data_IF_684792053338
#
_entry.id   IF_684792053338
#
_cell.length_a   1.000
_cell.length_b   1.000
_cell.length_c   1.000
_cell.angle_alpha   90.00
_cell.angle_beta   90.00
_cell.angle_gamma   90.00
#
_symmetry.space_group_name_H-M   'P 1'
#
loop_
_entity.id
_entity.type
_entity.pdbx_description
1 polymer ?
#
# COMPACT_ATOMS: atom_id res chain seq x y z
N UNK A 1 -5.08 -15.72 8.68
CA UNK A 1 -4.61 -16.14 7.56
C UNK A 1 -5.81 -15.62 6.57
N UNK A 2 -6.60 -15.32 7.21
CA UNK A 2 -8.26 -14.60 6.14
C UNK A 2 -7.92 -13.14 5.27
N UNK A 3 -7.29 -12.03 6.44
CA UNK A 3 -6.93 -10.95 6.23
C UNK A 3 -6.23 -10.98 4.88
N UNK A 4 -5.25 -11.36 4.28
CA UNK A 4 -4.50 -11.17 3.14
C UNK A 4 -4.75 -11.23 2.00
N UNK A 5 -5.76 -12.50 2.33
CA UNK A 5 -6.62 -13.08 0.96
C UNK A 5 -7.91 -11.90 0.70
N UNK A 6 -8.41 -11.50 1.43
CA UNK A 6 -9.40 -10.20 1.54
C UNK A 6 -9.29 -9.07 1.50
N UNK A 7 -7.56 -8.67 1.43
CA UNK A 7 -7.34 -7.55 1.20
C UNK A 7 -7.24 -6.66 2.35
N UNK A 8 -7.18 -7.03 3.66
CA UNK A 8 -8.19 -5.98 4.75
C UNK A 8 -7.37 -5.07 5.01
N UNK A 9 -6.01 -5.02 4.84
CA UNK A 9 -4.67 -4.11 5.37
C UNK A 9 -4.64 -3.26 4.74
N UNK A 10 -5.12 -2.80 3.67
CA UNK A 10 -6.09 -1.82 3.35
C UNK A 10 -6.38 -0.64 3.71
N UNK A 11 -7.72 -1.20 4.58
CA UNK A 11 -8.58 -0.45 5.33
C UNK A 11 -7.52 0.41 7.00
N UNK A 12 -8.50 1.73 7.49
CA UNK A 12 -7.71 1.78 8.54
C UNK A 12 -7.93 1.00 9.46
N UNK A 13 -7.29 1.52 10.58
CA UNK A 13 -7.32 0.66 11.92
C UNK A 13 -8.98 1.48 13.03
N UNK A 14 -9.34 0.51 13.44
CA UNK A 14 -10.37 1.03 14.61
C UNK A 14 -9.88 0.87 15.74
N UNK A 15 -10.03 1.85 16.45
CA UNK A 15 -9.59 1.63 18.42
C UNK A 15 -11.21 0.84 18.57
N UNK A 16 -10.86 -0.39 19.62
CA UNK A 16 -12.00 -1.05 19.85
C UNK A 16 -13.18 -0.04 20.85
N UNK A 17 -14.14 -0.29 21.08
CA UNK A 17 -14.92 0.69 21.81
C UNK A 17 -14.03 0.94 23.39
N UNK A 18 -13.78 2.01 23.33
CA UNK A 18 -13.22 2.55 24.68
C UNK A 18 -13.35 4.06 24.57
N UNK A 19 -13.37 4.42 25.94
CA UNK A 19 -13.27 6.19 26.30
C UNK A 19 -12.00 6.66 26.11
N UNK A 20 -11.59 6.87 25.23
CA UNK A 20 -10.26 7.74 24.33
C UNK A 20 -9.55 9.10 25.97
N UNK A 21 -10.78 9.24 26.63
CA UNK A 21 -10.74 9.92 27.20
C UNK A 21 -9.85 9.62 29.00
N UNK A 22 -9.79 8.29 28.80
CA UNK A 22 -9.52 7.59 30.27
C UNK A 22 -7.74 6.81 29.80
N UNK A 23 -7.41 7.50 28.18
CA UNK A 23 -6.11 6.49 28.21
C UNK A 23 -5.37 8.05 27.84
N UNK A 24 -3.61 8.42 28.15
CA UNK A 24 -2.63 9.11 27.42
C UNK A 24 -2.55 8.81 26.08
N UNK A 25 -2.11 10.02 25.50
CA UNK A 25 -1.72 9.66 23.87
C UNK A 25 -0.85 8.11 23.87
N UNK A 26 -0.04 7.88 24.61
CA UNK A 26 1.27 7.18 24.86
C UNK A 26 -0.25 5.58 24.36
N UNK A 27 -0.47 5.65 24.88
CA UNK A 27 -1.50 4.50 25.45
C UNK A 27 -2.62 4.63 24.16
N UNK A 28 -2.66 5.55 23.39
CA UNK A 28 -3.76 5.88 21.85
C UNK A 28 -3.24 5.20 20.96
N UNK A 29 -2.06 5.93 20.86
CA UNK A 29 -0.52 5.35 19.86
C UNK A 29 -0.48 3.88 19.94
N UNK A 30 -0.10 3.35 21.20
CA UNK A 30 0.47 2.24 21.27
C UNK A 30 -1.01 0.85 20.79
N UNK A 31 -2.29 1.39 21.47
CA UNK A 31 -3.69 0.69 20.41
C UNK A 31 -3.79 0.84 19.64
N UNK A 32 -3.57 2.10 18.47
CA UNK A 32 -4.19 1.83 17.63
C UNK A 32 -3.13 0.93 16.61
N UNK A 33 -2.11 1.68 16.80
CA UNK A 33 -0.43 0.34 16.68
C UNK A 33 -0.76 -1.36 16.29
N UNK A 34 -1.64 -1.74 17.84
CA UNK A 34 -1.79 -3.29 17.57
C UNK A 34 -3.46 -3.46 17.75
N UNK A 35 -3.77 -2.52 17.49
CA UNK A 35 -5.70 -2.84 17.12
C UNK A 35 -5.78 -3.78 15.97
N UNK A 36 -6.65 -4.89 16.14
CA UNK A 36 -6.65 -5.84 14.99
C UNK A 36 -8.15 -5.58 14.33
N UNK A 37 -8.77 -4.22 14.87
CA UNK A 37 -10.16 -4.23 13.89
C UNK A 37 -9.89 -3.09 13.22
N UNK A 38 -10.27 -3.35 11.65
CA UNK A 38 -10.44 -2.24 10.12
C UNK A 38 -11.50 -1.84 10.10
N UNK A 39 -11.91 -0.79 9.83
CA UNK A 39 -12.40 0.17 9.17
C UNK A 39 -13.07 -0.31 7.55
N UNK A 40 -14.06 -1.09 7.66
CA UNK A 40 -14.38 -1.62 6.08
C UNK A 40 -14.74 -0.36 5.13
N UNK A 41 -14.83 1.18 5.35
CA UNK A 41 -15.79 1.73 4.72
C UNK A 41 -14.13 2.74 4.41
N UNK A 42 -13.13 2.99 5.43
CA UNK A 42 -11.88 3.80 5.14
C UNK A 42 -10.73 2.98 5.15
N UNK A 43 -10.24 3.65 3.60
CA UNK A 43 -8.80 2.82 3.17
C UNK A 43 -7.74 3.76 3.63
N UNK A 44 -6.80 3.29 4.19
CA UNK A 44 -5.57 3.71 4.18
C UNK A 44 -5.25 4.85 3.12
N UNK A 45 -4.30 5.55 3.80
CA UNK A 45 -3.34 6.62 1.72
C UNK A 45 -2.15 5.45 0.98
N UNK A 46 -1.33 5.74 -0.06
CA UNK A 46 -1.09 4.85 -0.76
C UNK A 46 -0.10 4.76 0.20
N UNK A 47 0.90 5.61 0.80
CA UNK A 47 2.37 5.69 1.44
C UNK A 47 2.03 4.72 2.51
N UNK A 48 0.80 4.45 3.39
CA UNK A 48 0.58 3.91 4.43
C UNK A 48 -0.06 2.60 4.62
N UNK A 49 -0.68 2.11 2.57
CA UNK A 49 -0.78 1.02 1.86
C UNK A 49 0.61 0.45 2.40
N UNK A 50 1.42 0.96 1.73
CA UNK A 50 2.58 0.35 1.07
C UNK A 50 3.95 0.15 2.10
N UNK A 51 3.66 0.72 3.05
CA UNK A 51 4.36 0.64 4.38
C UNK A 51 3.92 -0.69 4.94
N UNK A 52 2.81 -1.47 4.76
CA UNK A 52 2.40 -2.45 5.42
C UNK A 52 2.26 -3.92 4.75
N UNK A 53 2.98 -4.67 5.60
CA UNK A 53 3.29 -6.13 5.00
C UNK A 53 2.19 -6.72 4.65
N UNK A 54 1.18 -6.40 5.47
CA UNK A 54 0.29 -7.09 4.88
C UNK A 54 -0.50 -6.75 3.60
N UNK A 55 -0.30 -5.60 3.03
CA UNK A 55 -0.62 -5.16 1.70
C UNK A 55 0.35 -6.20 0.81
N UNK A 56 1.41 -6.16 0.81
CA UNK A 56 2.66 -6.14 0.08
C UNK A 56 2.63 -7.84 0.15
N UNK A 57 1.76 -8.81 1.24
CA UNK A 57 1.85 -9.91 0.86
C UNK A 57 0.61 -10.51 0.20
N UNK A 58 -0.40 -9.56 0.54
CA UNK A 58 -1.84 -9.97 -0.52
C UNK A 58 -1.63 -9.50 -2.13
N UNK A 59 -0.72 -8.66 -2.73
CA UNK A 59 -0.16 -8.43 -3.79
C UNK A 59 0.75 -9.66 -4.18
N UNK A 60 1.53 -10.09 -3.59
CA UNK A 60 2.51 -10.79 -3.42
C UNK A 60 1.79 -12.46 -4.54
N UNK A 61 0.53 -12.57 -2.74
CA UNK A 61 -0.34 -13.67 -3.00
C UNK A 61 -0.71 -13.55 -4.57
N UNK A 62 -1.66 -12.60 -4.88
CA UNK A 62 -2.63 -12.28 -5.82
C UNK A 62 -1.35 -12.68 -6.94
N UNK A 63 -0.23 -12.20 -7.06
CA UNK A 63 0.47 -12.49 -8.77
C UNK A 63 0.75 -14.15 -8.81
N UNK A 64 1.15 -14.65 -7.47
CA UNK A 64 1.48 -16.08 -7.47
C UNK A 64 0.41 -16.77 -8.14
N UNK A 65 -0.77 -16.50 -7.47
CA UNK A 65 -1.70 -17.10 -7.79
C UNK A 65 -2.51 -17.14 -9.23
N UNK A 66 -2.26 -15.91 -9.87
CA UNK A 66 -2.92 -15.44 -11.17
C UNK A 66 -2.44 -16.44 -12.26
N UNK A 67 -3.55 -17.00 -12.83
CA UNK A 67 -3.26 -18.25 -13.65
C UNK A 67 -2.76 -17.55 -15.30
N UNK A 68 -2.98 -16.16 -15.80
CA UNK A 68 -2.70 -15.59 -16.70
C UNK A 68 -0.96 -15.41 -16.66
N UNK A 69 -0.41 -14.73 -15.11
CA UNK A 69 1.21 -14.83 -15.04
C UNK A 69 1.40 -16.27 -15.08
N UNK A 70 0.64 -17.33 -14.28
CA UNK A 70 1.39 -18.68 -14.32
C UNK A 70 1.85 -18.59 -15.60
N UNK A 71 0.87 -18.58 -16.79
CA UNK A 71 0.94 -19.00 -17.74
C UNK A 71 1.55 -19.08 -18.67
N UNK A 72 2.03 -17.27 -18.45
CA UNK A 72 2.72 -16.42 -19.36
C UNK A 72 4.23 -17.03 -19.58
N UNK A 73 4.58 -18.30 -19.84
CA UNK A 73 5.98 -18.81 -20.10
C UNK A 73 6.74 -18.62 -20.57
N UNK A 74 8.40 -18.36 -20.60
CA UNK A 74 9.29 -17.44 -21.53
C UNK A 74 10.02 -18.33 -22.37
N UNK A 75 11.00 -18.11 -23.15
CA UNK A 75 12.05 -18.49 -23.93
C UNK A 75 12.55 -19.62 -22.85
N UNK A 76 13.25 -20.42 -23.29
CA UNK A 76 14.56 -21.58 -22.38
C UNK A 76 15.26 -20.77 -22.32
N UNK A 77 16.23 -19.97 -22.73
CA UNK A 77 17.45 -19.06 -22.63
C UNK A 77 17.19 -18.43 -20.97
N UNK A 78 15.53 -17.82 -21.00
CA UNK A 78 15.30 -17.14 -19.71
C UNK A 78 15.57 -18.34 -18.35
N UNK A 79 15.07 -19.37 -18.45
CA UNK A 79 15.07 -20.67 -17.08
C UNK A 79 16.35 -21.46 -17.25
N UNK A 80 17.39 -21.12 -18.00
CA UNK A 80 18.50 -21.95 -18.14
C UNK A 80 19.43 -21.14 -17.44
N UNK A 81 19.01 -19.63 -16.73
CA UNK A 81 19.70 -18.85 -16.06
C UNK A 81 19.91 -19.65 -14.34
N UNK A 82 18.67 -20.64 -14.31
CA UNK A 82 18.19 -21.30 -12.66
C UNK A 82 18.36 -22.77 -13.15
N UNK A 83 19.15 -23.17 -14.02
CA UNK A 83 19.72 -24.63 -14.46
C UNK A 83 21.73 -24.96 -14.20
N UNK A 84 21.45 -26.10 -13.70
CA UNK A 84 22.79 -26.32 -14.00
C UNK A 84 22.94 -27.06 -15.34
N UNK A 85 22.36 -27.71 -15.86
CA UNK A 85 22.24 -28.05 -17.66
C UNK A 85 21.29 -27.41 -17.97
N UNK A 86 21.57 -26.99 -19.54
CA UNK A 86 20.23 -26.43 -20.50
C UNK A 86 19.03 -27.29 -21.07
N UNK A 87 17.87 -26.88 -20.85
CA UNK A 87 16.74 -27.39 -21.21
C UNK A 87 17.11 -27.85 -22.59
N UNK A 88 17.12 -29.35 -22.85
CA UNK A 88 16.85 -29.72 -23.79
C UNK A 88 16.01 -29.36 -24.94
N UNK A 89 16.80 -29.73 -26.46
CA UNK A 89 15.86 -29.08 -27.25
C UNK A 89 14.44 -29.72 -27.63
N UNK A 90 14.67 -30.84 -27.36
CA UNK A 90 12.98 -31.50 -27.59
C UNK A 90 12.34 -31.26 -26.41
N UNK A 91 12.66 -30.54 -25.41
CA UNK A 91 11.83 -30.31 -24.38
C UNK A 91 11.54 -28.96 -24.02
N UNK A 92 10.02 -28.18 -23.69
CA UNK A 92 10.07 -26.81 -23.73
C UNK A 92 9.85 -26.67 -22.53
N UNK A 93 9.52 -25.71 -21.27
CA UNK A 93 9.71 -24.88 -20.56
C UNK A 93 8.92 -25.67 -19.39
N UNK A 94 7.31 -25.88 -20.20
CA UNK A 94 6.43 -26.47 -19.38
C UNK A 94 6.01 -27.86 -18.93
N UNK A 95 7.06 -28.19 -20.08
CA UNK A 95 7.29 -29.99 -19.38
C UNK A 95 8.58 -29.72 -18.22
N UNK A 96 8.92 -29.02 -17.35
CA UNK A 96 10.10 -29.10 -16.38
C UNK A 96 9.31 -28.19 -15.48
N UNK A 97 8.90 -26.71 -15.66
CA UNK A 97 8.29 -26.34 -14.38
C UNK A 97 7.04 -26.04 -14.75
N UNK A 98 6.35 -25.92 -13.68
CA UNK A 98 4.95 -25.97 -13.18
C UNK A 98 4.46 -24.00 -13.20
N UNK A 99 3.52 -23.92 -13.48
CA UNK A 99 2.80 -22.53 -13.82
C UNK A 99 3.15 -21.67 -12.53
N UNK A 100 3.13 -22.44 -11.21
CA UNK A 100 3.34 -21.80 -10.00
C UNK A 100 4.87 -21.41 -10.42
N UNK A 101 5.64 -22.10 -10.56
CA UNK A 101 7.12 -22.08 -10.37
C UNK A 101 7.42 -21.28 -11.39
N UNK A 102 7.17 -21.16 -12.68
CA UNK A 102 7.41 -19.83 -13.48
C UNK A 102 6.90 -18.80 -12.73
N UNK A 103 6.45 -18.00 -11.93
CA UNK A 103 5.77 -16.80 -11.34
C UNK A 103 7.20 -16.83 -10.66
N UNK A 104 7.21 -17.70 -9.83
CA UNK A 104 8.36 -17.41 -8.63
C UNK A 104 9.83 -17.27 -9.48
N UNK A 105 10.09 -17.81 -10.32
CA UNK A 105 11.47 -17.15 -10.94
C UNK A 105 11.43 -16.48 -11.66
N UNK A 106 10.30 -16.04 -12.30
CA UNK A 106 10.35 -14.60 -12.24
C UNK A 106 10.36 -13.60 -11.58
N UNK A 107 9.47 -13.54 -10.55
CA UNK A 107 10.13 -13.37 -9.26
C UNK A 107 11.53 -12.98 -8.73
N UNK A 108 12.30 -13.89 -8.57
CA UNK A 108 13.86 -13.93 -8.37
C UNK A 108 14.64 -13.40 -9.56
N UNK A 109 14.02 -13.65 -10.26
CA UNK A 109 14.95 -12.38 -11.59
C UNK A 109 14.89 -11.18 -11.23
N UNK A 110 13.45 -11.14 -10.62
CA UNK A 110 13.61 -9.34 -10.73
C UNK A 110 14.29 -8.62 -9.66
N UNK A 111 13.66 -9.52 -8.45
CA UNK A 111 14.64 -9.10 -7.35
C UNK A 111 16.70 -9.02 -7.60
N UNK A 112 17.11 -10.36 -8.40
CA UNK A 112 18.16 -10.33 -8.61
C UNK A 112 18.85 -9.35 -9.45
N UNK A 113 17.82 -8.72 -10.30
CA UNK A 113 18.44 -7.60 -11.20
C UNK A 113 18.37 -6.22 -10.10
N UNK A 114 17.37 -6.28 -8.82
CA UNK A 114 17.17 -5.35 -8.50
C UNK A 114 18.21 -5.12 -7.08
N UNK A 115 18.90 -5.89 -6.78
CA UNK A 115 20.11 -5.96 -5.66
C UNK A 115 21.50 -5.40 -6.12
N UNK A 116 21.80 -5.20 -7.62
CA UNK A 116 22.24 -4.68 -8.32
C UNK A 116 22.32 -3.43 -8.48
N UNK A 117 21.35 -2.44 -7.86
CA UNK A 117 20.92 -0.98 -7.98
C UNK A 117 20.97 -0.27 -6.70
N UNK A 118 21.94 0.09 -5.76
CA UNK A 118 22.04 0.39 -4.40
C UNK A 118 21.89 1.67 -4.51
N UNK A 119 21.31 2.52 -4.97
CA UNK A 119 21.50 3.97 -4.87
C UNK A 119 20.03 4.41 -5.13
N UNK A 120 19.33 5.28 -3.77
CA UNK A 120 18.38 6.21 -3.88
C UNK A 120 16.92 5.40 -3.32
N UNK A 121 16.06 6.37 -2.46
CA UNK A 121 14.98 6.19 -2.00
C UNK A 121 13.60 5.93 -2.27
N UNK A 122 13.63 5.09 -3.48
CA UNK A 122 11.92 4.24 -3.91
C UNK A 122 11.47 3.25 -2.75
N UNK A 123 10.01 3.61 -2.68
CA UNK A 123 9.68 2.67 -2.05
C UNK A 123 9.74 1.02 -2.89
N UNK A 124 11.03 0.16 -2.32
CA UNK A 124 11.29 -0.86 -3.14
C UNK A 124 10.25 -1.59 -3.76
N UNK A 125 9.01 -1.88 -3.21
CA UNK A 125 8.20 -2.67 -4.23
C UNK A 125 7.52 -1.52 -5.26
N UNK A 126 7.77 -0.73 -5.18
CA UNK A 126 6.95 0.34 -6.61
C UNK A 126 7.74 0.07 -8.02
N UNK A 127 9.06 -0.14 -7.52
CA UNK A 127 10.42 -0.90 -8.34
C UNK A 127 10.41 -2.12 -8.72
N UNK A 128 9.80 -2.89 -7.89
CA UNK A 128 9.81 -4.28 -7.75
C UNK A 128 8.46 -4.30 -9.28
N UNK A 129 7.84 -4.14 -9.18
CA UNK A 129 6.27 -3.86 -10.22
C UNK A 129 6.96 -3.34 -11.40
N UNK A 130 7.55 -2.17 -11.83
CA UNK A 130 7.87 -1.26 -12.67
C UNK A 130 9.03 -2.57 -13.42
N UNK A 131 10.11 -2.90 -12.84
CA UNK A 131 11.35 -3.91 -13.39
C UNK A 131 10.55 -5.27 -13.60
N UNK A 132 9.25 -5.32 -13.48
CA UNK A 132 8.62 -6.95 -13.41
C UNK A 132 8.24 -6.17 -15.02
N UNK A 133 7.29 -4.82 -14.99
CA UNK A 133 6.76 -4.56 -16.08
C UNK A 133 7.68 -4.38 -17.47
N UNK A 134 8.73 -3.82 -17.01
CA UNK A 134 10.19 -3.78 -18.04
C UNK A 134 10.64 -5.29 -18.47
N UNK A 135 10.88 -6.11 -17.64
CA UNK A 135 11.07 -7.48 -18.14
C UNK A 135 10.07 -8.27 -18.89
N UNK A 136 9.01 -8.24 -18.13
CA UNK A 136 7.86 -8.97 -18.52
C UNK A 136 6.90 -8.14 -19.09
N UNK A 137 6.86 -7.98 -20.32
CA UNK A 137 5.90 -6.67 -21.26
C UNK A 137 4.67 -7.77 -21.18
N UNK A 138 4.39 -9.08 -21.56
CA UNK A 138 3.27 -9.63 -21.65
C UNK A 138 2.57 -9.93 -20.28
N UNK A 139 3.36 -9.46 -19.04
CA UNK A 139 2.37 -9.65 -17.70
C UNK A 139 1.96 -8.05 -17.31
N UNK A 140 2.65 -7.37 -17.86
CA UNK A 140 2.21 -5.64 -17.73
C UNK A 140 0.77 -5.62 -17.52
N UNK A 141 -0.46 -5.93 -18.50
CA UNK A 141 -1.44 -5.11 -17.98
C UNK A 141 -1.72 -5.86 -16.57
N UNK A 142 -2.59 -7.61 -16.88
CA UNK A 142 -2.72 -8.12 -15.45
C UNK A 142 -1.78 -7.25 -14.35
N UNK A 143 -0.76 -7.32 -14.47
CA UNK A 143 -0.20 -7.28 -12.92
C UNK A 143 -0.57 -5.70 -12.61
N UNK A 144 -0.23 -4.63 -13.34
CA UNK A 144 -0.65 -3.60 -13.26
C UNK A 144 -1.97 -3.84 -12.58
N UNK A 145 -3.44 -4.41 -13.41
CA UNK A 145 -4.23 -4.48 -13.07
C UNK A 145 -4.64 -4.93 -11.72
N UNK A 146 -3.82 -6.46 -11.19
CA UNK A 146 -3.43 -6.54 -9.62
C UNK A 146 -3.36 -5.81 -9.02
N UNK A 147 -2.23 -4.67 -9.13
CA UNK A 147 -1.83 -3.34 -8.31
C UNK A 147 -2.95 -2.65 -8.12
N UNK A 148 -3.55 -1.99 -9.55
CA UNK A 148 -4.35 -1.10 -9.04
C UNK A 148 -5.90 -1.58 -8.07
N UNK A 149 -5.95 -2.97 -8.15
CA UNK A 149 -7.24 -3.63 -7.65
C UNK A 149 -6.69 -3.67 -5.89
N UNK A 150 -5.52 -4.07 -5.70
CA UNK A 150 -5.05 -4.22 -4.56
C UNK A 150 -5.01 -3.35 -3.51
N UNK A 151 -4.71 -2.00 -4.30
CA UNK A 151 -4.73 -0.47 -3.91
C UNK A 151 -5.76 0.32 -4.00
N UNK A 152 -6.36 -0.50 -4.64
CA UNK A 152 -8.08 0.31 -4.77
C UNK A 152 -8.09 2.16 -5.74
N UNK A 153 -5.91 1.50 -6.76
CA UNK A 153 -6.23 3.23 -6.92
C UNK A 153 -5.43 3.99 -6.41
N UNK A 154 -5.43 4.03 -4.97
CA UNK A 154 -5.02 5.21 -4.24
C UNK A 154 -3.23 5.59 -4.18
N UNK A 155 -2.33 4.39 -4.80
CA UNK A 155 -1.42 5.02 -5.10
C UNK A 155 -1.03 5.28 -6.62
N UNK A 156 -1.90 5.71 -7.39
CA UNK A 156 -2.24 6.52 -8.27
C UNK A 156 -2.92 7.96 -8.66
N UNK A 157 -4.30 7.66 -7.92
CA UNK A 157 -4.88 8.81 -7.79
C UNK A 157 -6.10 8.65 -6.54
N UNK A 158 -6.42 9.76 -6.02
CA UNK A 158 -7.50 9.28 -4.97
C UNK A 158 -9.08 8.94 -5.43
N UNK A 159 -9.24 9.28 -6.79
CA UNK A 159 -10.65 9.18 -7.20
C UNK A 159 -11.38 7.67 -7.53
N UNK A 160 -10.56 6.46 -7.61
CA UNK A 160 -11.25 5.38 -7.26
C UNK A 160 -11.44 5.05 -6.34
N UNK A 161 -10.33 5.47 -5.41
CA UNK A 161 -10.59 4.73 -3.88
C UNK A 161 -12.09 5.67 -2.91
N UNK A 162 -11.96 7.18 -3.36
CA UNK A 162 -13.02 7.63 -3.02
C UNK A 162 -14.77 7.55 -3.15
N UNK A 163 -14.61 6.73 -4.91
CA UNK A 163 -15.84 6.16 -5.17
C UNK A 163 -15.74 4.76 -4.04
N UNK A 164 -14.84 3.93 -3.90
CA UNK A 164 -14.75 2.79 -3.23
C UNK A 164 -15.25 3.07 -1.81
N UNK A 165 -15.01 3.98 -1.35
CA UNK A 165 -15.15 4.08 0.54
C UNK A 165 -16.96 4.33 0.42
N UNK A 166 -17.23 5.61 -0.50
CA UNK A 166 -18.72 5.90 -0.67
C UNK A 166 -19.46 4.56 -1.19
N UNK A 167 -19.01 3.49 -2.31
CA UNK A 167 -19.64 2.46 -2.17
C UNK A 167 -19.80 1.36 -1.01
N UNK A 168 -18.73 1.16 -0.78
CA UNK A 168 -18.32 0.51 0.47
C UNK A 168 -19.57 0.88 2.40
N UNK A 169 -19.55 2.24 2.12
CA UNK A 169 -20.57 2.67 3.34
C UNK A 169 -21.82 2.85 2.84
N UNK A 170 -22.72 2.31 1.16
CA UNK A 170 -23.53 2.44 1.15
C UNK A 170 -24.04 0.83 1.05
N UNK A 171 -23.08 -0.18 0.44
CA UNK A 171 -23.16 -1.66 1.10
C UNK A 171 -23.02 -1.97 2.47
N UNK A 172 -22.51 -1.50 3.02
CA UNK A 172 -22.82 -1.57 5.00
C UNK A 172 -24.43 -1.26 5.41
N UNK A 173 -24.91 -0.22 4.59
CA UNK A 173 -26.39 0.34 5.73
C UNK A 173 -27.22 -0.60 4.34
N UNK A 174 -27.00 -1.57 3.12
CA UNK A 174 -28.23 -2.40 2.57
C UNK A 174 -28.48 -1.24 1.58
N UNK A 175 -28.19 -0.35 1.26
CA UNK A 175 -28.79 0.76 -0.21
C UNK A 175 -28.74 0.22 -0.91
N UNK A 176 -29.51 0.87 -1.69
CA UNK A 176 -29.75 0.40 -3.49
C UNK A 176 -28.69 1.30 -4.32
N UNK A 177 -28.05 2.56 -3.74
CA UNK A 177 -26.96 3.29 -3.93
C UNK A 177 -25.57 2.49 -4.73
N UNK A 178 -25.67 1.29 -3.73
CA UNK A 178 -24.22 0.06 -3.82
C UNK A 178 -24.51 0.03 -5.48
N UNK A 179 -25.14 -0.48 -5.92
CA UNK A 179 -25.64 -1.03 -7.69
C UNK A 179 -25.37 0.15 -8.33
N UNK A 180 -25.51 1.12 -8.15
CA UNK A 180 -25.28 2.38 -9.27
C UNK A 180 -23.87 2.70 -8.86
N UNK A 181 -23.13 3.09 -7.82
CA UNK A 181 -21.81 3.16 -8.32
C UNK A 181 -20.82 1.89 -8.22
N UNK A 182 -21.51 1.00 -8.26
CA UNK A 182 -20.70 0.00 -8.89
C UNK A 182 -20.46 -0.51 -10.22
N UNK A 183 -21.86 0.12 -11.36
CA UNK A 183 -20.84 0.79 -12.39
C UNK A 183 -19.74 2.10 -12.38
N UNK A 184 -19.72 2.65 -11.65
CA UNK A 184 -19.16 3.94 -11.76
C UNK A 184 -17.95 3.78 -11.05
N UNK A 185 -17.60 2.72 -10.62
CA UNK A 185 -16.15 1.98 -10.11
C UNK A 185 -15.73 1.18 -11.17
N UNK A 186 -16.50 0.07 -11.85
CA UNK A 186 -16.18 -0.46 -13.13
C UNK A 186 -14.75 1.05 -14.29
N UNK A 187 -16.28 1.80 -14.69
CA UNK A 187 -15.80 2.74 -15.43
C UNK A 187 -14.89 3.63 -15.21
N UNK A 188 -14.38 3.89 -13.60
CA UNK A 188 -13.66 4.72 -12.66
C UNK A 188 -12.13 3.70 -13.33
N UNK A 189 -12.12 2.36 -12.88
CA UNK A 189 -10.99 1.69 -12.80
C UNK A 189 -10.27 1.19 -14.13
N UNK A 190 -11.72 1.01 -15.29
CA UNK A 190 -11.04 0.93 -16.51
C UNK A 190 -10.38 2.28 -17.14
N UNK A 191 -10.57 3.14 -16.82
CA UNK A 191 -10.11 4.18 -17.25
C UNK A 191 -8.92 4.60 -16.47
N UNK A 192 -8.82 4.65 -15.08
CA UNK A 192 -7.42 4.31 -14.59
C UNK A 192 -6.50 3.60 -15.25
N UNK A 193 -6.77 2.28 -15.26
CA UNK A 193 -5.99 1.34 -15.98
C UNK A 193 -5.45 1.58 -17.44
N UNK A 194 -6.36 2.10 -18.47
CA UNK A 194 -5.97 2.54 -19.84
C UNK A 194 -5.06 3.87 -19.46
N UNK A 195 -5.16 4.57 -18.68
CA UNK A 195 -4.30 5.51 -17.96
C UNK A 195 -2.40 5.46 -17.45
N UNK A 196 -2.61 4.28 -17.43
CA UNK A 196 -1.41 3.65 -16.72
C UNK A 196 -0.94 2.79 -17.86
N UNK A 197 -1.33 2.47 -18.54
CA UNK A 197 -1.11 1.65 -19.80
C UNK A 197 -0.82 2.09 -20.54
N UNK A 198 -1.20 3.68 -20.94
CA UNK A 198 -0.53 4.52 -21.99
C UNK A 198 0.45 5.09 -21.44
N UNK A 199 1.01 5.25 -20.13
CA UNK A 199 2.20 6.09 -19.48
C UNK A 199 1.91 7.49 -19.07
N UNK A 200 0.31 7.61 -18.98
CA UNK A 200 0.28 9.27 -18.71
C UNK A 200 -0.35 9.50 -17.06
N UNK A 201 -0.32 8.30 -16.25
CA UNK A 201 0.26 8.38 -15.11
C UNK A 201 1.08 7.08 -14.76
N UNK A 202 2.35 7.79 -13.78
CA UNK A 202 2.90 6.89 -12.91
C UNK A 202 2.10 5.77 -11.93
N UNK A 203 2.43 4.97 -11.45
CA UNK A 203 2.00 3.92 -10.39
C UNK A 203 1.97 4.15 -8.93
N UNK A 204 2.97 5.43 -8.99
CA UNK A 204 2.96 5.79 -7.83
C UNK A 204 3.26 7.42 -7.63
N UNK A 205 2.18 7.83 -8.72
CA UNK A 205 1.64 9.02 -8.78
C UNK A 205 1.13 9.65 -7.66
N UNK A 206 0.58 9.46 -6.87
CA UNK A 206 0.12 9.54 -5.41
C UNK A 206 0.32 9.12 -3.97
N UNK A 207 1.62 8.59 -4.11
CA UNK A 207 2.39 8.63 -3.12
C UNK A 207 3.62 10.04 -2.75
N UNK A 208 3.55 10.52 -1.84
CA UNK A 208 3.90 11.71 -1.48
C UNK A 208 5.42 11.40 -0.71
N UNK A 209 6.13 12.25 -0.92
CA UNK A 209 7.78 12.26 0.25
C UNK A 209 7.47 11.94 1.08
N UNK A 210 8.44 11.15 2.36
CA UNK A 210 8.87 10.95 3.78
C UNK A 210 9.41 12.07 4.26
N UNK A 211 8.06 12.62 5.23
CA UNK A 211 8.29 13.90 6.03
C UNK A 211 8.12 13.96 7.55
N UNK A 212 9.51 13.25 7.70
CA UNK A 212 10.03 12.72 8.95
C UNK A 212 10.39 14.38 10.08
N UNK A 213 9.58 14.12 11.05
CA UNK A 213 9.97 14.95 12.41
C UNK A 213 9.58 13.75 13.77
N UNK A 214 10.82 14.82 14.69
CA UNK A 214 10.77 13.98 15.59
C UNK A 214 10.80 15.11 16.94
N UNK A 215 9.88 14.67 17.58
CA UNK A 215 9.13 15.19 18.51
C UNK A 215 9.98 14.36 20.08
N UNK A 216 11.01 15.79 20.25
CA UNK A 216 12.36 15.35 21.21
C UNK A 216 11.19 15.67 22.67
N UNK A 217 9.90 16.31 22.94
CA UNK A 217 9.06 16.46 24.09
C UNK A 217 8.08 15.23 23.84
N UNK A 218 8.35 14.63 23.63
CA UNK A 218 7.10 13.45 24.21
C UNK A 218 7.75 11.55 23.51
N UNK A 219 7.87 11.04 24.73
CA UNK A 219 8.52 9.39 24.92
C UNK A 219 7.36 8.69 24.24
N UNK A 220 7.92 7.88 23.16
CA UNK A 220 7.17 6.31 23.24
C UNK A 220 8.23 5.17 23.27
N UNK A 221 7.06 4.03 24.50
CA UNK A 221 8.10 2.95 24.67
C UNK A 221 8.49 2.45 23.10
N UNK A 222 9.78 1.80 23.26
CA UNK A 222 9.93 1.23 22.02
C UNK A 222 9.72 -0.34 21.58
N UNK A 223 9.19 -0.80 22.80
CA UNK A 223 8.20 -2.50 23.08
C UNK A 223 7.00 -2.35 23.86
N UNK A 224 6.33 -3.16 22.98
CA UNK A 224 4.97 -3.51 24.03
C UNK A 224 4.85 -3.86 25.62
N UNK A 225 6.53 -4.42 25.45
CA UNK A 225 6.66 -5.19 26.76
C UNK A 225 7.61 -4.53 27.80
N UNK A 226 8.41 -3.43 27.45
CA UNK A 226 9.63 -2.86 28.54
C UNK A 226 8.86 -1.18 28.07
N UNK A 227 8.50 -0.83 28.99
CA UNK A 227 7.41 0.34 29.04
C UNK A 227 8.44 1.20 29.48
N UNK A 228 9.61 1.34 30.11
CA UNK A 228 10.81 1.64 30.72
C UNK A 228 11.43 2.15 29.57
N UNK A 229 11.84 1.74 28.46
CA UNK A 229 12.60 2.08 27.40
C UNK A 229 11.90 3.10 26.59
N UNK A 230 11.87 4.25 26.99
CA UNK A 230 11.40 5.16 25.73
C UNK A 230 12.30 6.27 25.04
N UNK A 231 11.74 6.16 23.82
CA UNK A 231 12.39 7.15 22.75
C UNK A 231 11.45 8.13 22.47
N UNK A 232 12.34 9.38 21.95
CA UNK A 232 11.66 10.49 21.18
C UNK A 232 10.78 9.90 20.04
N UNK A 233 9.71 10.29 20.20
CA UNK A 233 8.07 9.89 18.98
C UNK A 233 9.31 10.36 17.71
N UNK A 234 9.27 9.77 16.33
CA UNK A 234 9.47 10.29 15.51
C UNK A 234 8.01 9.81 14.04
N UNK A 235 7.72 10.70 13.56
CA UNK A 235 6.59 10.31 12.70
C UNK A 235 6.75 10.37 11.42
N UNK A 236 6.05 10.32 10.10
CA UNK A 236 6.21 10.67 9.14
C UNK A 236 4.82 11.29 8.88
N UNK A 237 5.15 12.75 8.31
CA UNK A 237 3.56 13.68 8.43
C UNK A 237 2.56 12.83 7.54
N UNK A 238 3.01 12.39 6.62
CA UNK A 238 1.90 11.80 5.42
C UNK A 238 1.90 10.20 5.70
N UNK A 239 1.98 9.80 7.02
CA UNK A 239 1.58 8.63 7.36
C UNK A 239 0.61 8.41 8.62
N UNK A 240 1.46 9.82 9.24
CA UNK A 240 0.71 10.35 10.62
C UNK A 240 -0.69 9.65 10.98
N UNK A 241 -0.99 9.49 12.17
CA UNK A 241 -2.65 9.45 12.87
C UNK A 241 -2.71 10.55 13.52
N UNK A 242 -4.24 10.77 13.94
CA UNK A 242 -4.74 12.06 14.51
C UNK A 242 -3.86 11.91 16.06
N UNK A 243 -3.40 11.11 16.62
CA UNK A 243 -2.85 10.41 17.95
C UNK A 243 -1.33 10.81 18.01
N UNK A 244 -0.53 10.73 16.64
CA UNK A 244 0.77 10.90 16.40
C UNK A 244 0.78 12.64 16.46
N UNK A 245 -0.01 13.21 15.91
CA UNK A 245 -0.19 14.28 15.70
C UNK A 245 -0.86 15.80 16.69
N UNK A 246 -1.08 14.48 17.73
CA UNK A 246 -1.79 15.17 18.72
C UNK A 246 -0.42 15.25 20.20
N UNK A 247 0.23 14.99 19.39
CA UNK A 247 1.37 15.03 20.35
C UNK A 247 2.30 16.52 20.65
N UNK A 248 1.70 16.97 19.24
CA UNK A 248 2.48 18.52 19.76
C UNK A 248 1.53 19.45 20.55
N UNK A 249 2.41 20.13 21.00
CA UNK A 249 1.54 21.04 22.18
C UNK A 249 0.48 22.13 21.98
N UNK A 250 0.41 22.68 20.70
CA UNK A 250 -0.58 23.00 20.27
C UNK A 250 -1.45 22.32 18.81
N UNK A 251 -1.49 21.48 19.32
CA UNK A 251 -2.36 20.15 18.23
C UNK A 251 -2.96 19.44 18.79
N UNK A 252 -4.60 20.09 19.03
CA UNK A 252 -5.62 19.12 19.88
C UNK A 252 -6.06 17.89 18.53
N UNK A 253 -6.23 17.08 19.19
CA UNK A 253 -7.29 15.83 18.34
C UNK A 253 -8.29 16.47 17.71
N UNK A 254 -8.96 17.69 17.94
CA UNK A 254 -9.71 18.16 16.44
C UNK A 254 -8.95 18.56 15.30
N UNK A 255 -7.62 19.38 15.64
CA UNK A 255 -6.97 20.26 14.73
C UNK A 255 -6.51 18.88 13.95
N UNK A 256 -5.78 18.22 14.59
CA UNK A 256 -5.07 16.77 13.77
C UNK A 256 -5.99 15.82 13.09
N UNK A 257 -6.95 15.75 13.52
CA UNK A 257 -8.19 15.27 12.44
C UNK A 257 -8.28 16.28 11.06
N UNK A 258 -8.18 17.84 11.32
CA UNK A 258 -8.59 18.64 10.14
C UNK A 258 -7.22 18.60 9.42
N UNK A 259 -5.98 18.71 9.91
CA UNK A 259 -4.85 18.26 9.20
C UNK A 259 -4.90 17.15 8.43
N UNK A 260 -5.44 15.95 8.96
CA UNK A 260 -5.42 14.98 8.22
C UNK A 260 -6.58 14.47 7.20
N UNK A 261 -7.54 15.33 7.45
CA UNK A 261 -8.79 15.43 6.06
C UNK A 261 -7.73 16.76 5.05
N UNK A 262 -7.40 17.64 5.42
CA UNK A 262 -6.23 18.32 4.42
C UNK A 262 -5.64 17.66 3.31
N UNK A 263 -4.76 17.16 4.23
CA UNK A 263 -3.61 15.91 3.82
C UNK A 263 -4.22 15.03 2.83
N UNK A 264 -5.59 14.43 3.42
CA UNK A 264 -6.07 13.44 2.19
C UNK A 264 -7.04 13.87 1.40
N UNK A 265 -7.41 14.92 1.35
CA UNK A 265 -7.70 16.21 0.28
C UNK A 265 -6.73 15.97 -0.66
N UNK A 266 -5.57 17.16 -0.32
CA UNK A 266 -4.40 16.98 -1.23
C UNK A 266 -3.68 15.50 -2.10
N UNK A 267 -3.97 14.46 -1.34
CA UNK A 267 -3.27 13.14 -1.61
C UNK A 267 -2.64 13.16 -0.58
N UNK A 268 -1.17 14.14 -0.21
CA UNK A 268 -0.06 14.30 0.58
C UNK A 268 0.57 15.48 0.52
N UNK A 269 1.13 15.58 1.76
CA UNK A 269 1.77 16.99 1.76
C UNK A 269 3.05 16.85 0.98
N UNK A 270 3.62 17.82 0.25
CA UNK A 270 5.06 17.85 -0.86
C UNK A 270 6.15 18.30 0.31
N UNK A 271 5.95 18.98 1.24
CA UNK A 271 7.09 19.60 2.14
C UNK A 271 6.53 20.20 3.61
N UNK A 272 7.70 20.56 4.28
CA UNK A 272 7.25 20.45 6.11
C UNK A 272 5.90 21.92 6.05
N UNK A 273 6.50 22.57 4.73
CA UNK A 273 5.31 24.01 5.10
C UNK A 273 4.33 24.05 4.03
N UNK A 274 3.88 23.20 3.00
CA UNK A 274 2.91 22.95 2.72
C UNK A 274 1.65 22.02 4.00
N UNK A 275 2.59 21.49 5.01
CA UNK A 275 1.61 20.79 6.16
C UNK A 275 1.45 21.87 7.42
N UNK A 276 2.54 23.00 7.27
CA UNK A 276 2.43 23.90 8.56
C UNK A 276 1.07 25.14 7.35
N UNK A 277 1.19 25.30 6.56
CA UNK A 277 0.01 25.99 6.01
C UNK A 277 -1.30 25.09 6.26
N UNK A 278 -1.58 24.36 6.30
CA UNK A 278 -2.47 23.02 6.65
C UNK A 278 -2.97 22.98 8.55
N UNK A 279 -1.86 24.03 9.07
CA UNK A 279 -1.96 24.23 10.33
C UNK A 279 -1.61 22.93 11.41
N UNK A 280 -0.53 22.50 10.94
CA UNK A 280 0.82 21.83 11.47
C UNK A 280 1.47 22.70 12.29
N UNK A 281 1.73 22.88 13.53
CA UNK A 281 2.64 23.20 14.44
C UNK A 281 3.59 22.55 15.55
N UNK A 282 4.98 22.90 15.22
CA UNK A 282 5.64 22.01 16.04
C UNK A 282 5.53 23.06 17.31
#
# INVERSE_FOLDING_TARGET
MNSVLKNEYIYRKLLPDIDITQFSLEELILLEHTSPIFDKIRLKNAQQMLSCEGVIATLFYKINSNTILQSNFLPKTFYNHFLLSPIPKNMKPQDIFTPFENVILKTFWVWSKMSDTTESEPVVFIDFIKKWCQFFPEDREELLKLFILTTIGKAITNELGNIYETMAYYGMVGSQKFRELTGAFRESFDRLKEKVLTDEFEIDANIGPQIWIRNEDFYIPTCLWTKEDKRPLAINLNTASEFDLATFPNISLKKAKEIIRERDKLGYFKSLEEAEQCGFEM
#
